data_IF_589284504232
#
_entry.id   IF_589284504232
#
_cell.length_a   1.000
_cell.length_b   1.000
_cell.length_c   1.000
_cell.angle_alpha   90.00
_cell.angle_beta   90.00
_cell.angle_gamma   90.00
#
_symmetry.space_group_name_H-M   'P 1'
#
loop_
_entity.id
_entity.type
_entity.pdbx_description
1 polymer ?
#
# COMPACT_ATOMS: atom_id res chain seq x y z
N UNK A 1 24.71 -2.97 3.10
CA UNK A 1 23.63 -3.96 3.81
C UNK A 1 22.67 -3.10 4.09
N UNK A 2 21.58 -3.28 3.29
CA UNK A 2 20.59 -2.61 2.61
C UNK A 2 19.92 -2.06 4.08
N UNK A 3 19.24 -0.66 3.77
CA UNK A 3 18.10 -0.26 4.76
C UNK A 3 16.91 -0.77 4.34
N UNK A 4 16.14 -0.60 4.83
CA UNK A 4 14.42 -0.90 4.49
C UNK A 4 13.36 0.11 5.03
N UNK A 5 13.13 1.23 4.12
CA UNK A 5 12.43 2.38 3.88
C UNK A 5 11.36 2.48 3.54
N UNK A 6 10.14 2.36 4.25
CA UNK A 6 8.53 2.16 4.28
C UNK A 6 7.98 3.11 3.67
N UNK A 7 7.69 3.72 2.54
CA UNK A 7 7.45 4.89 1.59
C UNK A 7 5.45 5.06 2.31
N UNK A 8 5.00 5.82 3.32
CA UNK A 8 3.64 5.87 3.87
C UNK A 8 2.38 6.33 2.53
N UNK A 9 1.53 5.88 2.49
CA UNK A 9 0.41 6.04 1.63
C UNK A 9 -0.05 7.33 1.04
N UNK A 10 0.20 8.26 1.23
CA UNK A 10 0.16 9.71 0.16
C UNK A 10 -0.27 9.52 -1.29
N UNK A 11 -1.16 9.55 -1.70
CA UNK A 11 -1.10 9.23 -2.86
C UNK A 11 -2.07 10.11 -4.33
N UNK A 12 -2.17 11.90 -3.67
CA UNK A 12 -2.13 12.58 -4.11
C UNK A 12 -0.85 13.19 -5.04
N UNK A 13 0.08 13.29 -4.57
CA UNK A 13 1.73 13.50 -5.27
C UNK A 13 2.54 12.20 -5.53
N UNK A 14 3.60 12.91 -6.34
CA UNK A 14 4.48 11.90 -6.86
C UNK A 14 5.68 11.73 -5.88
N UNK A 15 5.59 12.45 -4.25
CA UNK A 15 7.08 12.30 -3.49
C UNK A 15 7.56 10.97 -3.44
N UNK A 16 7.04 9.83 -3.38
CA UNK A 16 7.27 8.14 -3.35
C UNK A 16 8.62 8.07 -4.44
N UNK A 17 8.22 8.58 -5.98
CA UNK A 17 8.99 8.45 -7.10
C UNK A 17 9.67 9.09 -6.51
N UNK A 18 9.90 10.18 -6.45
CA UNK A 18 11.14 11.98 -6.50
C UNK A 18 11.81 10.94 -5.30
N UNK A 19 11.90 10.43 -4.26
CA UNK A 19 12.80 10.05 -3.39
C UNK A 19 13.60 8.29 -4.32
N UNK A 20 12.53 7.59 -4.11
CA UNK A 20 12.94 6.59 -5.12
C UNK A 20 14.45 6.83 -5.96
N UNK A 21 13.93 7.94 -7.16
CA UNK A 21 14.42 8.44 -8.14
C UNK A 21 15.91 9.19 -7.40
N UNK A 22 15.78 10.19 -6.38
CA UNK A 22 16.90 10.50 -5.52
C UNK A 22 17.96 9.79 -5.03
N UNK A 23 17.68 8.81 -3.94
CA UNK A 23 17.85 7.52 -3.76
C UNK A 23 18.81 6.66 -4.50
N UNK A 24 18.32 6.11 -5.64
CA UNK A 24 18.98 5.89 -6.93
C UNK A 24 20.65 6.39 -6.97
N UNK A 25 20.02 7.61 -7.75
CA UNK A 25 20.81 8.83 -8.53
C UNK A 25 21.82 8.72 -7.41
N UNK A 26 21.93 8.70 -6.30
CA UNK A 26 23.05 8.81 -5.09
C UNK A 26 23.59 7.71 -4.80
N UNK A 27 23.34 6.74 -5.26
CA UNK A 27 23.98 4.97 -5.20
C UNK A 27 23.98 4.53 -3.61
N UNK A 28 22.49 4.59 -2.72
CA UNK A 28 22.03 4.66 -1.86
C UNK A 28 21.53 3.02 -2.05
N UNK A 29 22.35 2.50 -1.05
CA UNK A 29 21.41 0.80 -0.36
C UNK A 29 20.16 1.02 0.63
N UNK A 30 19.08 1.03 -0.62
CA UNK A 30 17.97 1.67 0.20
C UNK A 30 17.18 -0.16 -0.78
N UNK A 31 16.33 -0.21 0.09
CA UNK A 31 14.88 -1.30 -0.32
C UNK A 31 13.79 -0.21 -0.16
N UNK A 32 13.05 0.22 -0.82
CA UNK A 32 11.66 0.82 -0.42
C UNK A 32 10.64 -0.57 -0.53
N UNK A 33 9.98 0.03 0.33
CA UNK A 33 8.26 -0.58 0.05
C UNK A 33 7.33 0.40 0.82
N UNK A 34 5.88 0.27 0.36
CA UNK A 34 4.87 1.03 -0.18
C UNK A 34 3.65 -0.06 0.32
N UNK A 35 2.21 0.96 0.93
CA UNK A 35 1.22 0.14 0.91
C UNK A 35 0.83 -0.04 -0.35
N UNK A 36 -0.16 -0.99 -0.84
CA UNK A 36 -1.24 -1.40 -1.99
C UNK A 36 -2.19 0.32 -1.90
N UNK A 37 -1.54 0.99 -3.13
CA UNK A 37 -2.01 1.92 -3.41
C UNK A 37 -3.23 1.86 -4.48
N UNK A 38 -3.55 0.37 -5.14
CA UNK A 38 -5.00 0.47 -5.83
C UNK A 38 -6.05 0.42 -5.02
N UNK A 39 -6.77 1.08 -5.41
CA UNK A 39 -8.01 1.61 -4.51
C UNK A 39 -9.03 -0.20 -4.74
N UNK A 40 -8.98 -0.80 -5.60
CA UNK A 40 -9.77 -1.67 -6.29
C UNK A 40 -9.43 -2.79 -5.15
N UNK A 41 -7.89 -2.93 -5.11
CA UNK A 41 -7.30 -4.36 -4.41
C UNK A 41 -7.92 -3.46 -2.56
N UNK A 42 -7.53 -2.40 -2.09
CA UNK A 42 -7.78 -2.22 -0.89
C UNK A 42 -9.32 -2.60 -0.51
N UNK A 43 -10.03 -2.12 -1.25
CA UNK A 43 -11.89 -2.48 -1.52
C UNK A 43 -11.99 -3.91 -1.09
N UNK A 44 -11.53 -4.74 -1.77
CA UNK A 44 -11.46 -6.03 -2.07
C UNK A 44 -10.81 -6.99 -1.06
N UNK A 45 -9.77 -6.25 -0.10
CA UNK A 45 -8.82 -7.01 0.60
C UNK A 45 -9.63 -8.11 1.23
N UNK A 46 -10.72 -7.82 1.68
CA UNK A 46 -11.63 -9.11 2.41
C UNK A 46 -11.81 -10.17 1.99
N UNK A 47 -12.44 -10.03 0.40
CA UNK A 47 -12.88 -11.23 0.36
C UNK A 47 -12.10 -12.62 -0.07
N UNK A 48 -10.64 -12.82 0.40
CA UNK A 48 -10.49 -14.24 0.31
C UNK A 48 -10.75 -14.35 2.01
N UNK A 49 -11.20 -13.85 2.44
CA UNK A 49 -11.89 -14.54 4.03
C UNK A 49 -12.79 -15.08 3.99
N UNK A 50 -13.76 -14.86 2.88
CA UNK A 50 -15.40 -15.33 2.83
C UNK A 50 -16.07 -14.63 2.12
N UNK A 51 -17.34 -15.23 1.87
CA UNK A 51 -18.28 -14.40 0.99
C UNK A 51 -19.69 -14.01 2.29
N UNK A 52 -19.36 -12.28 2.19
CA UNK A 52 -20.27 -11.68 3.04
C UNK A 52 -21.75 -11.80 2.44
N UNK A 53 -22.85 -11.92 3.20
CA UNK A 53 -24.15 -11.68 2.93
C UNK A 53 -24.43 -10.64 1.94
N UNK A 54 -23.69 -9.44 2.26
CA UNK A 54 -24.16 -8.03 1.26
C UNK A 54 -22.71 -6.98 1.31
N UNK A 55 -22.93 -6.29 0.33
CA UNK A 55 -22.17 -4.88 0.66
C UNK A 55 -21.77 -3.96 1.90
N UNK A 56 -22.46 -4.02 2.47
CA UNK A 56 -22.12 -3.81 3.84
C UNK A 56 -21.08 -4.32 4.72
N UNK A 57 -21.66 -5.69 4.83
CA UNK A 57 -20.79 -6.43 5.64
C UNK A 57 -19.15 -6.68 4.28
N UNK A 58 -19.28 -7.18 3.44
CA UNK A 58 -18.19 -6.63 2.63
C UNK A 58 -16.91 -5.55 2.77
N UNK A 59 -17.96 -4.25 2.86
CA UNK A 59 -17.05 -3.31 2.88
C UNK A 59 -16.54 -3.52 4.57
N UNK A 60 -17.43 -3.70 5.80
CA UNK A 60 -17.24 -3.83 7.06
C UNK A 60 -15.68 -4.95 6.55
N UNK A 61 -15.79 -6.33 6.05
CA UNK A 61 -14.90 -7.10 6.30
C UNK A 61 -13.56 -6.62 6.31
N UNK A 62 -13.39 -6.05 4.27
CA UNK A 62 -12.34 -5.33 3.88
C UNK A 62 -11.99 -4.37 5.05
N UNK A 63 -12.45 -3.44 5.37
CA UNK A 63 -11.77 -2.01 6.18
C UNK A 63 -11.38 -2.90 7.13
N UNK A 64 -11.81 -4.19 8.13
CA UNK A 64 -11.05 -4.42 9.19
C UNK A 64 -9.96 -5.20 8.65
N UNK A 65 -9.53 -5.50 7.78
CA UNK A 65 -8.42 -5.70 7.17
C UNK A 65 -7.14 -4.89 7.27
N UNK A 66 -7.91 -3.50 6.86
CA UNK A 66 -7.14 -2.36 6.84
C UNK A 66 -6.74 -1.55 7.77
N UNK A 67 -6.86 -2.12 9.05
CA UNK A 67 -7.71 -1.46 10.80
C UNK A 67 -6.61 -1.66 11.73
#
# INVERSE_FOLDING_TARGET
>A
MSFYVYLSGEIHTDWREEIQRGAEAAGLDVVFTAPVTDHDASDAAGDHLGKPENGFWRDHQSSKVNA
#
